data_IF_252111477206
#
_entry.id   IF_252111477206
#
_cell.length_a   1.000
_cell.length_b   1.000
_cell.length_c   1.000
_cell.angle_alpha   90.00
_cell.angle_beta   90.00
_cell.angle_gamma   90.00
#
_symmetry.space_group_name_H-M   'P 1'
#
loop_
_entity.id
_entity.type
_entity.pdbx_description
1 polymer ?
#
# COMPACT_ATOMS: atom_id res chain seq x y z
N UNK A 1 2.00 10.88 24.05
CA UNK A 1 0.79 10.88 23.59
C UNK A 1 0.31 11.77 22.38
N UNK A 2 0.69 13.15 22.12
CA UNK A 2 0.60 13.75 20.74
C UNK A 2 1.92 13.63 19.73
N UNK A 3 2.87 13.39 19.99
CA UNK A 3 3.26 12.38 18.76
C UNK A 3 3.33 11.13 18.40
N UNK A 4 2.64 10.04 19.32
CA UNK A 4 1.80 9.10 18.80
C UNK A 4 0.75 9.27 18.07
N UNK A 5 -0.44 10.53 18.16
CA UNK A 5 -0.95 10.92 17.92
C UNK A 5 -0.55 11.43 16.14
N UNK A 6 0.30 12.09 16.02
CA UNK A 6 0.97 12.20 14.90
C UNK A 6 1.23 11.75 13.95
N UNK A 7 2.75 10.21 14.39
CA UNK A 7 2.74 9.45 13.99
C UNK A 7 1.67 8.20 13.37
N UNK A 8 1.02 7.98 13.94
CA UNK A 8 -0.45 7.06 13.75
C UNK A 8 -1.21 7.71 12.43
N UNK A 9 -1.38 8.71 12.65
CA UNK A 9 -2.01 9.85 11.49
C UNK A 9 -1.94 9.81 10.39
N UNK A 10 -0.38 10.12 10.17
CA UNK A 10 0.52 10.13 9.33
C UNK A 10 0.59 8.66 8.61
N UNK A 11 0.76 7.82 9.45
CA UNK A 11 0.85 6.64 8.83
C UNK A 11 -0.45 5.77 8.27
N UNK A 12 -1.69 6.14 9.09
CA UNK A 12 -3.37 5.75 8.40
C UNK A 12 -3.38 6.72 7.22
N UNK A 13 -2.77 7.93 7.01
CA UNK A 13 -3.52 8.76 6.06
C UNK A 13 -2.57 8.33 4.49
N UNK A 14 -1.69 7.90 4.76
CA UNK A 14 -0.64 7.57 3.23
C UNK A 14 -0.61 6.57 3.38
N UNK A 15 -1.26 4.85 4.09
CA UNK A 15 -0.57 3.80 3.94
C UNK A 15 -2.25 2.88 4.07
N UNK A 16 -2.97 3.65 4.74
CA UNK A 16 -4.42 3.54 4.88
C UNK A 16 -5.78 3.78 4.33
N UNK A 17 -5.65 5.19 3.66
CA UNK A 17 -6.52 6.00 3.17
C UNK A 17 -6.02 6.17 2.11
N UNK A 18 -4.98 7.10 1.28
CA UNK A 18 -4.71 7.38 -0.26
C UNK A 18 -3.91 6.21 -1.04
N UNK A 19 -3.28 5.46 -0.50
CA UNK A 19 -3.12 3.90 -1.28
C UNK A 19 -4.12 3.24 -1.35
N UNK A 20 -4.96 2.80 -0.56
CA UNK A 20 -6.33 1.88 -0.12
C UNK A 20 -7.11 2.42 -1.35
N UNK A 21 -7.19 3.79 -1.21
CA UNK A 21 -8.76 4.44 -1.95
C UNK A 21 -8.10 4.64 -3.16
N UNK A 22 -6.80 5.13 -3.97
CA UNK A 22 -6.68 5.12 -5.22
C UNK A 22 -6.11 3.81 -6.00
N UNK A 23 -5.67 3.02 -5.90
CA UNK A 23 -4.71 1.78 -6.51
C UNK A 23 -6.20 0.47 -6.08
N UNK A 24 -6.38 0.64 -4.77
CA UNK A 24 -7.53 -0.41 -3.82
C UNK A 24 -8.77 0.02 -4.51
N UNK A 25 -9.46 1.11 -4.32
CA UNK A 25 -10.76 1.29 -4.79
C UNK A 25 -10.90 1.75 -6.05
N UNK A 26 -10.51 2.97 -6.40
CA UNK A 26 -10.57 3.37 -7.80
C UNK A 26 -9.71 2.38 -8.68
N UNK A 27 -8.81 1.55 -8.45
CA UNK A 27 -7.98 1.42 -9.64
C UNK A 27 -8.40 0.00 -10.10
N UNK A 28 -9.02 -0.73 -8.52
CA UNK A 28 -9.64 -2.41 -8.97
C UNK A 28 -10.95 -1.94 -9.76
N UNK A 29 -11.84 -0.85 -9.45
CA UNK A 29 -12.88 -0.72 -9.87
C UNK A 29 -12.78 -0.49 -11.66
N UNK A 30 -12.00 0.75 -12.11
CA UNK A 30 -11.79 1.72 -13.35
C UNK A 30 -11.25 0.67 -14.01
N UNK A 31 -10.15 0.64 -13.53
CA UNK A 31 -9.03 -0.35 -14.86
C UNK A 31 -9.65 -1.28 -15.80
N UNK A 32 -10.40 -1.98 -15.37
CA UNK A 32 -11.01 -3.02 -16.31
C UNK A 32 -11.57 -2.37 -17.05
N UNK A 33 -12.65 -1.69 -16.24
CA UNK A 33 -14.05 -0.98 -17.29
C UNK A 33 -13.18 -0.13 -18.58
N UNK A 34 -12.70 1.16 -17.89
CA UNK A 34 -11.55 1.87 -18.89
C UNK A 34 -10.92 1.02 -20.18
N UNK A 35 -10.53 -0.05 -19.36
CA UNK A 35 -9.75 -1.09 -20.67
C UNK A 35 -10.31 -2.37 -21.13
N UNK A 36 -11.83 -1.61 -21.26
CA UNK A 36 -12.76 -2.61 -21.94
C UNK A 36 -12.54 -4.62 -20.88
N UNK A 37 -12.47 -4.95 -20.44
CA UNK A 37 -11.80 -6.16 -19.84
C UNK A 37 -12.93 -6.64 -18.98
N UNK A 38 -12.79 -8.43 -18.29
CA UNK A 38 -13.44 -8.58 -17.48
C UNK A 38 -13.48 -8.88 -15.92
N UNK A 39 -12.26 -8.69 -16.15
CA UNK A 39 -11.31 -8.47 -14.77
C UNK A 39 -9.70 -8.27 -14.82
N UNK A 40 -9.05 -8.38 -13.56
CA UNK A 40 -7.51 -7.55 -13.56
C UNK A 40 -6.91 -9.19 -14.24
N UNK A 41 -5.14 -8.91 -14.34
CA UNK A 41 -4.77 -10.58 -15.07
C UNK A 41 -4.57 -10.96 -14.10
N UNK A 42 -4.65 -11.03 -12.68
CA UNK A 42 -4.34 -11.82 -11.38
C UNK A 42 -5.14 -11.60 -10.38
N UNK A 43 -6.53 -12.11 -10.61
CA UNK A 43 -8.13 -12.24 -9.68
C UNK A 43 -7.54 -11.89 -8.15
N UNK A 44 -6.66 -13.41 -8.14
CA UNK A 44 -6.52 -14.02 -6.53
C UNK A 44 -5.20 -13.42 -5.74
N UNK A 45 -4.21 -12.86 -6.58
CA UNK A 45 -3.63 -11.57 -6.24
C UNK A 45 -3.61 -10.56 -6.00
N UNK A 46 -5.11 -10.33 -6.35
CA UNK A 46 -5.73 -9.01 -6.65
C UNK A 46 -6.62 -9.41 -5.06
N UNK A 47 -7.09 -10.52 -4.89
CA UNK A 47 -7.53 -10.63 -3.57
C UNK A 47 -6.75 -10.43 -2.30
N UNK A 48 -5.67 -11.20 -2.75
CA UNK A 48 -4.77 -11.62 -1.20
C UNK A 48 -3.74 -9.93 -0.83
N UNK A 49 -3.92 -9.08 -1.81
CA UNK A 49 -3.01 -7.78 -1.76
C UNK A 49 -4.68 -6.93 -0.47
N UNK A 50 -5.42 -6.91 -1.50
CA UNK A 50 -6.78 -6.48 -0.35
C UNK A 50 -6.74 -6.84 1.51
N UNK A 51 -6.42 -8.34 1.19
CA UNK A 51 -6.91 -8.76 2.43
C UNK A 51 -5.21 -8.58 3.54
N UNK A 52 -4.35 -7.97 2.84
CA UNK A 52 -3.19 -7.86 3.56
C UNK A 52 -3.51 -6.38 4.49
N UNK A 53 -4.31 -5.52 3.89
CA UNK A 53 -4.54 -4.50 4.29
C UNK A 53 -5.42 -3.80 5.47
N UNK A 54 -6.38 -4.87 5.63
CA UNK A 54 -7.08 -4.86 6.85
C UNK A 54 -6.38 -5.44 8.07
N UNK A 55 -5.25 -6.70 8.10
CA UNK A 55 -4.39 -6.87 9.45
C UNK A 55 -3.61 -6.03 9.23
N UNK A 56 -2.93 -5.43 8.17
CA UNK A 56 -1.88 -4.30 8.14
C UNK A 56 -2.29 -2.55 9.16
N UNK A 57 -3.77 -2.34 8.88
CA UNK A 57 -4.25 -2.17 9.71
C UNK A 57 -4.81 -1.74 11.16
N UNK A 58 -4.98 -3.50 11.37
CA UNK A 58 -4.95 -3.94 12.68
C UNK A 58 -3.96 -4.12 13.75
N UNK A 59 -2.44 -4.22 13.15
CA UNK A 59 -1.36 -4.49 14.02
C UNK A 59 -1.12 -2.48 14.24
N UNK A 60 -1.48 -1.66 13.20
CA UNK A 60 -0.98 -0.34 13.52
C UNK A 60 -1.89 0.07 14.53
N UNK A 61 -3.49 0.09 14.77
CA UNK A 61 -4.37 0.11 15.50
C UNK A 61 -3.57 -0.17 16.93
N UNK A 62 -3.29 -1.52 17.04
CA UNK A 62 -3.17 -2.28 18.17
C UNK A 62 -1.84 -1.43 18.88
N UNK A 63 -0.62 -1.55 17.78
CA UNK A 63 0.22 -0.36 18.27
C UNK A 63 0.39 0.07 18.94
N UNK A 64 -1.03 1.39 18.66
CA UNK A 64 -1.26 2.69 19.27
C UNK A 64 -1.82 2.44 20.82
N UNK A 65 -2.37 0.98 20.99
CA UNK A 65 -2.82 0.91 22.22
C UNK A 65 -1.87 0.17 23.29
N UNK A 66 -0.73 -0.54 23.12
CA UNK A 66 0.38 -0.82 23.69
C UNK A 66 1.42 -0.44 24.24
N UNK A 67 1.34 -0.17 25.57
CA UNK A 67 2.39 0.20 26.81
C UNK A 67 3.04 1.55 26.31
N UNK A 68 1.89 2.51 25.77
CA UNK A 68 2.22 3.98 25.13
C UNK A 68 2.58 4.28 23.47
N UNK A 69 2.40 3.06 22.63
CA UNK A 69 2.63 3.50 21.48
C UNK A 69 3.57 4.01 20.80
N UNK A 70 4.15 4.21 19.02
CA UNK A 70 5.15 4.80 18.37
C UNK A 70 5.19 5.96 18.70
N UNK A 71 5.95 6.93 19.13
CA UNK A 71 5.88 8.53 19.36
C UNK A 71 6.82 8.90 18.37
N UNK A 72 7.43 8.74 17.46
CA UNK A 72 8.68 8.99 17.03
C UNK A 72 8.91 9.25 15.86
N UNK A 73 7.18 10.11 15.00
CA UNK A 73 7.29 10.12 13.53
C UNK A 73 7.01 9.31 12.73
N UNK A 74 6.38 9.64 11.57
CA UNK A 74 5.94 8.79 10.32
C UNK A 74 7.33 8.44 10.01
N UNK A 75 8.92 8.70 9.79
CA UNK A 75 9.35 8.49 9.59
C UNK A 75 10.59 7.08 9.96
N UNK A 76 10.13 7.15 11.61
CA UNK A 76 10.54 6.13 12.24
C UNK A 76 12.06 6.04 12.43
N UNK A 77 12.54 7.66 12.51
CA UNK A 77 14.08 7.60 12.54
C UNK A 77 15.11 6.61 13.50
N UNK A 78 15.88 6.16 14.25
CA UNK A 78 17.04 5.63 14.60
C UNK A 78 17.93 6.97 15.04
N UNK A 79 18.52 7.06 16.20
CA UNK A 79 18.14 5.93 17.40
C UNK A 79 17.00 6.07 18.24
N UNK A 80 16.25 6.95 17.56
CA UNK A 80 15.03 7.08 18.88
C UNK A 80 13.70 5.94 18.44
N UNK A 81 13.87 5.05 17.41
CA UNK A 81 13.10 3.88 17.54
C UNK A 81 14.33 3.06 17.87
N UNK A 82 15.54 2.76 18.56
CA UNK A 82 15.68 1.47 18.74
C UNK A 82 15.27 1.02 19.86
N UNK A 83 16.00 0.26 20.74
CA UNK A 83 15.65 -0.64 21.83
C UNK A 83 16.23 0.23 23.38
N UNK A 84 17.12 1.26 22.83
CA UNK A 84 17.63 1.66 24.04
C UNK A 84 16.68 3.29 24.24
N UNK A 85 15.78 3.41 23.39
CA UNK A 85 15.17 4.79 23.63
C UNK A 85 13.79 4.13 23.31
N UNK A 86 13.22 3.43 22.93
CA UNK A 86 12.01 2.38 22.21
C UNK A 86 11.76 1.49 22.48
N UNK A 87 11.43 0.54 23.60
CA UNK A 87 12.14 -1.02 23.83
C UNK A 87 10.42 -1.47 23.90
N UNK A 88 9.60 -1.09 23.71
CA UNK A 88 8.26 -1.39 23.82
C UNK A 88 7.68 -2.32 22.49
N UNK A 89 7.05 -3.04 22.65
CA UNK A 89 6.43 -4.27 21.77
C UNK A 89 5.42 -3.32 20.49
N UNK A 90 5.17 -2.33 20.59
CA UNK A 90 4.34 -1.34 20.10
C UNK A 90 5.06 -0.79 19.07
N UNK A 91 6.38 -0.48 18.90
CA UNK A 91 7.24 -0.64 17.46
C UNK A 91 7.12 -1.67 16.57
N UNK A 92 7.27 -3.33 17.61
CA UNK A 92 7.24 -4.11 16.67
C UNK A 92 5.56 -4.42 15.62
N UNK A 93 4.79 -3.90 16.29
CA UNK A 93 3.77 -4.17 15.89
C UNK A 93 3.80 -3.27 14.84
N UNK A 94 4.41 -1.62 14.70
CA UNK A 94 3.77 -1.07 13.55
C UNK A 94 4.96 -1.21 12.44
N UNK A 95 6.22 -2.13 12.80
CA UNK A 95 7.17 -2.38 11.99
C UNK A 95 6.31 -3.47 11.21
N UNK A 96 5.90 -4.75 11.07
CA UNK A 96 4.49 -5.89 11.03
C UNK A 96 3.69 -4.83 10.57
N UNK A 97 2.97 -4.12 10.93
CA UNK A 97 2.15 -3.36 10.12
C UNK A 97 2.32 -2.89 8.31
N UNK A 98 3.59 -2.33 8.76
CA UNK A 98 4.29 -1.55 7.38
C UNK A 98 4.95 -2.48 6.57
N UNK A 99 5.19 -3.65 6.98
CA UNK A 99 5.81 -5.01 6.02
C UNK A 99 4.25 -5.17 5.52
N UNK A 100 3.36 -5.56 6.22
CA UNK A 100 2.34 -6.16 5.33
C UNK A 100 1.43 -5.09 4.61
N UNK A 101 1.42 -4.11 4.51
CA UNK A 101 1.03 -3.05 4.08
C UNK A 101 1.83 -2.74 2.49
N UNK A 102 2.74 -3.57 2.94
CA UNK A 102 4.16 -3.21 1.71
C UNK A 102 4.12 -4.69 0.83
N UNK A 103 4.23 -5.29 1.80
CA UNK A 103 3.43 -6.55 0.69
C UNK A 103 2.58 -6.41 -0.41
N UNK A 104 1.33 -5.93 0.06
CA UNK A 104 -0.78 -5.87 -0.31
C UNK A 104 0.38 -4.57 -1.59
N UNK A 105 0.91 -3.59 -1.50
CA UNK A 105 0.92 -2.63 -2.44
C UNK A 105 1.98 -3.06 -3.51
N UNK A 106 2.84 -4.02 -3.13
CA UNK A 106 3.93 -4.68 -4.43
C UNK A 106 3.05 -5.57 -4.79
N UNK A 107 2.56 -6.62 -4.34
CA UNK A 107 1.22 -7.97 -4.65
C UNK A 107 -0.10 -6.55 -5.60
N UNK A 108 -0.61 -5.74 -5.62
CA UNK A 108 -1.67 -4.97 -6.05
C UNK A 108 -0.86 -4.30 -7.61
N UNK A 109 0.56 -3.88 -7.37
CA UNK A 109 1.24 -3.14 -8.19
C UNK A 109 1.35 -4.38 -9.23
N UNK A 110 2.39 -5.26 -9.03
CA UNK A 110 2.48 -6.11 -10.38
C UNK A 110 1.20 -6.75 -10.88
N UNK A 111 0.21 -7.21 -10.08
CA UNK A 111 -1.32 -7.00 -10.77
C UNK A 111 -1.60 -5.60 -11.84
N UNK A 112 -1.44 -4.61 -11.35
CA UNK A 112 -1.62 -3.66 -12.05
C UNK A 112 -1.10 -3.10 -13.65
N UNK A 113 0.26 -3.16 -13.47
CA UNK A 113 1.59 -3.21 -14.13
C UNK A 113 1.40 -4.47 -15.26
N UNK A 114 0.68 -5.58 -15.15
CA UNK A 114 0.92 -6.38 -15.74
C UNK A 114 -0.67 -6.22 -16.45
N UNK A 115 -1.78 -6.53 -15.74
CA UNK A 115 -3.06 -5.64 -16.72
C UNK A 115 -2.91 -4.98 -17.49
N UNK A 116 -2.26 -3.34 -17.48
CA UNK A 116 -2.40 -2.37 -18.39
C UNK A 116 -1.18 -2.84 -19.40
N UNK A 117 -0.03 -3.70 -19.11
CA UNK A 117 0.81 -3.94 -20.31
C UNK A 117 0.00 -4.96 -21.23
N UNK A 118 -0.33 -6.21 -20.59
CA UNK A 118 -0.91 -7.21 -21.31
C UNK A 118 -2.24 -7.62 -21.60
N UNK A 119 -3.41 -7.05 -21.34
CA UNK A 119 -4.50 -7.15 -21.25
C UNK A 119 -5.44 -6.49 -22.49
N UNK A 120 -4.53 -5.87 -22.57
CA UNK A 120 -5.07 -4.45 -23.62
C UNK A 120 -6.25 -5.21 -24.87
N UNK A 121 -7.87 -4.84 -24.60
CA UNK A 121 -8.47 -4.93 -26.22
C UNK A 121 -8.00 -5.03 -27.39
N UNK A 122 -8.19 -5.67 -28.17
CA UNK A 122 -8.03 -5.40 -29.78
C UNK A 122 -6.19 -4.73 -30.07
N UNK A 123 -5.66 -5.32 -29.09
CA UNK A 123 -3.99 -4.90 -29.19
C UNK A 123 -4.22 -3.39 -29.65
N UNK A 124 -5.24 -2.48 -29.20
CA UNK A 124 -4.86 -0.72 -29.00
C UNK A 124 -3.26 -0.83 -28.22
N UNK A 125 -2.71 0.55 -29.68
CA UNK A 125 -2.08 0.93 -29.29
C UNK A 125 -1.71 1.90 -27.55
N UNK A 126 -0.88 1.75 -27.19
CA UNK A 126 -0.14 2.49 -25.97
C UNK A 126 -0.97 3.86 -25.85
N UNK A 127 -0.89 4.30 -26.84
CA UNK A 127 -1.33 6.08 -27.11
C UNK A 127 -2.62 6.20 -27.07
N UNK A 128 -3.47 5.10 -26.86
CA UNK A 128 -4.95 5.49 -27.12
C UNK A 128 -5.26 4.77 -25.86
N UNK A 129 -4.70 4.16 -24.52
CA UNK A 129 -5.14 4.08 -23.38
C UNK A 129 -5.86 5.37 -22.71
N UNK A 130 -6.78 5.71 -21.92
CA UNK A 130 -6.85 6.58 -20.83
C UNK A 130 -5.59 6.73 -20.26
N UNK A 131 -5.86 8.05 -19.41
CA UNK A 131 -4.65 8.27 -19.27
C UNK A 131 -4.76 8.07 -17.28
N UNK A 132 -6.02 7.31 -16.88
CA UNK A 132 -5.94 6.87 -15.69
C UNK A 132 -5.30 5.64 -15.49
N UNK A 133 -5.87 4.50 -16.70
CA UNK A 133 -5.06 3.35 -16.20
C UNK A 133 -3.12 3.48 -16.15
N UNK A 134 -2.99 4.29 -17.28
CA UNK A 134 -1.16 4.86 -17.60
C UNK A 134 -0.75 5.40 -16.70
N UNK A 135 -1.57 6.30 -15.47
CA UNK A 135 -1.04 6.78 -14.41
C UNK A 135 -0.43 5.63 -13.41
N UNK A 136 -1.75 4.79 -12.94
CA UNK A 136 -1.60 3.46 -12.36
C UNK A 136 -0.58 2.80 -13.02
N UNK A 137 -0.25 2.65 -14.25
CA UNK A 137 0.75 1.83 -14.41
C UNK A 137 1.91 2.44 -14.02
N UNK A 138 2.57 3.80 -14.29
CA UNK A 138 3.46 4.37 -14.13
C UNK A 138 3.65 3.96 -12.06
N UNK A 139 2.69 4.61 -11.30
CA UNK A 139 3.06 4.38 -9.70
C UNK A 139 3.17 2.68 -9.40
N UNK A 140 2.81 1.94 -9.90
CA UNK A 140 2.74 0.78 -9.74
C UNK A 140 4.58 0.26 -10.10
N UNK A 141 4.61 0.52 -11.20
CA UNK A 141 6.46 0.53 -11.80
C UNK A 141 6.89 1.22 -10.49
N UNK A 142 6.85 2.19 -10.13
CA UNK A 142 7.73 2.90 -9.04
C UNK A 142 7.14 2.37 -7.37
N UNK A 143 6.24 1.51 -7.39
CA UNK A 143 6.16 0.58 -6.26
C UNK A 143 6.86 -1.01 -6.10
N UNK A 144 6.65 -0.91 -7.37
CA UNK A 144 7.33 -2.63 -7.40
C UNK A 144 8.90 -2.05 -6.94
N UNK A 145 9.30 -0.81 -7.54
CA UNK A 145 11.09 -0.49 -7.31
C UNK A 145 11.40 -0.37 -5.95
N UNK A 146 10.58 0.96 -5.43
CA UNK A 146 10.72 1.32 -4.96
C UNK A 146 10.27 0.81 -2.80
N UNK A 147 9.18 -0.36 -2.96
CA UNK A 147 8.49 -0.75 -2.07
C UNK A 147 10.06 -1.99 -1.29
N UNK A 148 10.59 -2.85 -1.77
CA UNK A 148 11.72 -3.83 -1.39
C UNK A 148 12.84 -2.95 -1.02
N UNK A 149 12.82 -1.47 -0.40
CA UNK A 149 13.95 -0.69 0.01
C UNK A 149 13.20 -0.06 1.54
N UNK A 150 11.82 -0.18 1.90
CA UNK A 150 11.28 0.31 2.84
C UNK A 150 10.58 -1.09 3.58
#
# INVERSE_FOLDING_TARGET
LYNVIVTTHALIMIFFMVMPVMMGGFGNWLVPLMMVMPDMHFPRLNNLSFWFVPNAFFLLGVSGFVEGGVGAGWTIYPPLTSIDFLSDPSMDLAIFSLHLGGASSIAASLNFASTVANMRHQKRGFHKIPMFPVSLAITALLLIVAMPVL
#
